data_IF_292673393072
#
_entry.id   IF_292673393072
#
_cell.length_a   1.000
_cell.length_b   1.000
_cell.length_c   1.000
_cell.angle_alpha   90.00
_cell.angle_beta   90.00
_cell.angle_gamma   90.00
#
_symmetry.space_group_name_H-M   'P 1'
#
loop_
_entity.id
_entity.type
_entity.pdbx_description
1 polymer ?
#
# COMPACT_ATOMS: atom_id res chain seq x y z
N UNK A 1 -20.04 -14.90 -17.76
CA UNK A 1 -19.40 -13.35 -17.32
C UNK A 1 -17.62 -13.28 -18.19
N UNK A 2 -17.47 -12.47 -19.47
CA UNK A 2 -16.27 -12.43 -19.67
C UNK A 2 -15.95 -11.11 -18.81
N UNK A 3 -14.40 -11.46 -18.17
CA UNK A 3 -14.08 -10.55 -17.66
C UNK A 3 -13.54 -9.37 -18.14
N UNK A 4 -14.07 -8.29 -18.35
CA UNK A 4 -13.74 -6.94 -18.79
C UNK A 4 -12.40 -6.56 -18.76
N UNK A 5 -11.26 -7.65 -19.24
CA UNK A 5 -9.82 -6.81 -19.63
C UNK A 5 -9.72 -5.74 -19.86
N UNK A 6 -9.64 -4.58 -18.96
CA UNK A 6 -9.48 -3.21 -18.78
C UNK A 6 -7.62 -3.15 -19.36
N UNK A 7 -7.50 -2.89 -20.68
CA UNK A 7 -6.59 -2.77 -21.16
C UNK A 7 -6.30 -1.29 -20.97
N UNK A 8 -6.13 -0.92 -19.76
CA UNK A 8 -5.71 0.37 -19.44
C UNK A 8 -3.96 0.28 -19.47
N UNK A 9 -3.58 1.03 -20.19
CA UNK A 9 -1.95 1.47 -20.08
C UNK A 9 -1.91 2.40 -19.08
N UNK A 10 -0.51 1.81 -18.00
CA UNK A 10 -0.54 2.82 -16.94
C UNK A 10 0.61 3.46 -16.96
N UNK A 11 1.85 3.59 -18.41
CA UNK A 11 2.62 3.90 -18.57
C UNK A 11 3.09 5.32 -18.04
N UNK A 12 3.68 5.72 -17.37
CA UNK A 12 3.99 7.18 -16.75
C UNK A 12 3.01 7.25 -15.30
N UNK A 13 2.79 6.22 -14.97
CA UNK A 13 2.16 5.87 -13.76
C UNK A 13 2.63 5.47 -12.84
N UNK A 14 2.59 5.98 -11.26
CA UNK A 14 3.25 6.01 -10.19
C UNK A 14 2.28 5.44 -9.67
N UNK A 15 2.55 4.04 -8.50
CA UNK A 15 1.65 3.37 -7.40
C UNK A 15 2.32 3.20 -6.45
N UNK A 16 2.12 3.48 -5.59
CA UNK A 16 2.40 3.50 -3.99
C UNK A 16 1.34 2.47 -3.81
N UNK A 17 1.88 1.67 -3.20
CA UNK A 17 1.27 -0.03 -2.84
C UNK A 17 2.09 -0.42 -1.20
N UNK A 18 0.91 -0.42 -0.38
CA UNK A 18 1.28 -1.14 0.96
C UNK A 18 0.80 -2.58 1.35
N UNK A 19 1.97 -3.55 2.11
CA UNK A 19 1.83 -4.58 1.62
C UNK A 19 1.80 -5.82 0.69
N UNK A 20 2.86 -4.71 -0.40
CA UNK A 20 2.63 -5.82 -1.89
C UNK A 20 3.67 -6.91 -1.72
N UNK A 21 3.97 -7.21 -0.62
CA UNK A 21 5.26 -8.58 -0.50
C UNK A 21 4.48 -9.81 -0.21
N UNK A 22 2.79 -9.95 -0.12
CA UNK A 22 2.28 -10.92 -0.04
C UNK A 22 0.77 -10.75 -1.07
N UNK A 23 0.14 -11.79 -0.43
CA UNK A 23 -1.71 -11.74 -0.85
C UNK A 23 -1.97 -11.02 -1.83
N UNK A 24 -2.74 -10.47 -1.98
CA UNK A 24 -3.70 -9.54 -2.83
C UNK A 24 -2.52 -8.60 -3.33
N UNK A 25 -1.89 -7.76 -2.75
CA UNK A 25 -0.83 -6.89 -2.98
C UNK A 25 0.01 -7.22 -3.76
N UNK A 26 0.25 -8.44 -3.64
CA UNK A 26 1.46 -9.23 -4.94
C UNK A 26 0.97 -9.21 -6.07
N UNK A 27 -0.18 -9.86 -6.11
CA UNK A 27 -0.83 -9.80 -7.51
C UNK A 27 -1.06 -8.70 -8.40
N UNK A 28 -1.50 -7.44 -7.15
CA UNK A 28 -1.91 -6.44 -7.71
C UNK A 28 -0.31 -5.54 -8.23
N UNK A 29 0.90 -5.76 -7.17
CA UNK A 29 1.87 -5.29 -7.56
C UNK A 29 2.52 -5.74 -9.15
N UNK A 30 1.95 -7.13 -9.39
CA UNK A 30 2.64 -7.70 -10.85
C UNK A 30 1.60 -7.22 -11.57
N UNK A 31 0.21 -6.81 -11.39
CA UNK A 31 -0.91 -7.01 -12.90
C UNK A 31 -0.01 -5.27 -13.02
N UNK A 32 -0.27 -4.16 -12.19
CA UNK A 32 0.19 -3.21 -12.11
C UNK A 32 0.99 -2.63 -12.80
N UNK A 33 2.95 -3.42 -12.76
CA UNK A 33 3.78 -3.33 -13.40
C UNK A 33 3.99 -4.02 -14.40
N UNK A 34 2.87 -5.03 -15.06
CA UNK A 34 2.98 -5.19 -16.67
C UNK A 34 2.27 -4.41 -17.48
N UNK A 35 0.95 -3.81 -16.07
CA UNK A 35 0.39 -2.82 -17.37
C UNK A 35 0.75 -0.94 -17.41
N UNK A 36 2.56 -1.07 -17.14
CA UNK A 36 3.32 -0.30 -17.60
C UNK A 36 3.15 0.98 -16.04
N UNK A 37 3.26 0.50 -14.81
CA UNK A 37 2.89 1.23 -14.10
C UNK A 37 4.25 1.23 -13.27
N UNK A 38 4.91 2.20 -12.86
CA UNK A 38 5.88 2.51 -11.85
C UNK A 38 5.66 2.28 -10.58
N UNK A 39 6.04 0.81 -9.87
CA UNK A 39 5.88 0.36 -9.06
C UNK A 39 7.08 1.03 -7.34
N UNK A 40 6.43 1.59 -6.94
CA UNK A 40 6.67 1.88 -5.64
C UNK A 40 5.67 0.99 -4.34
N UNK A 41 6.45 0.65 -3.58
CA UNK A 41 5.99 -0.22 -2.47
C UNK A 41 6.29 0.04 -0.86
N UNK A 42 5.69 0.03 0.10
CA UNK A 42 6.05 -0.07 1.06
C UNK A 42 6.43 -1.41 1.99
N UNK A 43 6.94 -2.53 2.98
CA UNK A 43 7.33 -3.76 3.07
C UNK A 43 7.61 -3.34 4.36
N UNK A 44 7.72 -4.68 5.45
CA UNK A 44 8.29 -4.54 6.57
C UNK A 44 9.24 -5.16 6.81
N UNK A 45 9.63 -6.50 5.84
CA UNK A 45 10.69 -7.05 5.41
C UNK A 45 11.43 -6.76 4.34
N UNK A 46 12.91 -6.41 4.43
CA UNK A 46 13.95 -6.50 3.65
C UNK A 46 14.02 -7.70 2.49
N UNK A 47 14.08 -8.71 2.89
CA UNK A 47 14.49 -9.74 2.02
C UNK A 47 13.15 -9.96 1.22
N UNK A 48 12.33 -10.51 1.77
CA UNK A 48 10.84 -10.47 0.56
C UNK A 48 11.26 -9.00 -0.31
N UNK A 49 11.12 -8.10 0.35
CA UNK A 49 11.31 -6.97 -0.83
C UNK A 49 12.18 -6.61 -1.95
N UNK A 50 13.35 -7.19 -1.69
CA UNK A 50 14.44 -7.43 -2.38
C UNK A 50 13.73 -8.20 -3.35
N UNK A 51 13.54 -9.34 -3.13
CA UNK A 51 12.93 -10.76 -3.96
C UNK A 51 11.47 -10.05 -5.06
N UNK A 52 10.57 -9.55 -4.13
CA UNK A 52 9.44 -8.72 -4.98
C UNK A 52 10.23 -7.61 -6.18
N UNK A 53 11.19 -6.60 -5.71
CA UNK A 53 11.73 -5.71 -7.13
C UNK A 53 12.63 -7.09 -8.16
N UNK A 54 13.03 -8.16 -7.55
CA UNK A 54 13.61 -9.22 -9.17
C UNK A 54 12.81 -9.59 -9.29
N UNK A 55 11.76 -10.41 -8.67
CA UNK A 55 10.54 -10.67 -9.72
C UNK A 55 9.44 -9.93 -10.33
N UNK A 56 9.57 -8.48 -10.06
CA UNK A 56 8.66 -7.78 -11.15
C UNK A 56 9.45 -7.06 -12.24
N UNK A 57 11.04 -6.74 -11.96
CA UNK A 57 12.16 -6.65 -13.23
C UNK A 57 12.18 -7.59 -14.07
N UNK A 58 11.86 -8.74 -13.63
CA UNK A 58 12.17 -10.02 -14.87
C UNK A 58 10.93 -10.27 -15.44
N UNK A 59 9.91 -9.92 -15.14
CA UNK A 59 8.73 -9.98 -15.50
C UNK A 59 8.35 -8.55 -16.55
N UNK A 60 9.25 -7.48 -16.38
CA UNK A 60 9.05 -6.11 -17.01
C UNK A 60 9.86 -5.24 -17.52
N UNK A 61 10.67 -6.01 -16.97
CA UNK A 61 12.35 -5.00 -17.46
C UNK A 61 12.36 -3.70 -16.23
N UNK A 62 11.33 -3.49 -15.51
CA UNK A 62 10.75 -2.34 -15.08
C UNK A 62 11.37 -2.02 -13.35
N UNK A 63 12.34 -1.54 -13.24
CA UNK A 63 12.57 -1.38 -11.70
C UNK A 63 11.62 -0.83 -10.55
N UNK A 64 11.23 -1.64 -9.57
CA UNK A 64 10.72 -1.18 -8.21
C UNK A 64 11.27 -0.65 -7.23
N UNK A 65 10.63 0.32 -6.40
CA UNK A 65 11.10 1.12 -5.36
C UNK A 65 10.65 0.36 -3.93
N UNK A 66 11.54 0.10 -3.43
CA UNK A 66 11.21 -0.69 -1.95
C UNK A 66 11.19 0.59 -0.95
N UNK A 67 10.09 0.64 -0.22
CA UNK A 67 10.36 1.04 1.35
C UNK A 67 10.33 0.62 2.43
N UNK A 68 11.25 0.49 3.38
CA UNK A 68 10.71 -0.71 4.51
C UNK A 68 10.76 0.38 6.10
N UNK A 69 9.46 -0.06 6.32
CA UNK A 69 8.53 0.83 7.35
C UNK A 69 7.77 -0.58 7.89
N UNK A 70 7.65 -0.42 9.04
CA UNK A 70 6.46 -1.15 9.73
C UNK A 70 5.10 -0.39 10.31
N UNK A 71 4.32 -0.41 9.50
CA UNK A 71 3.19 0.16 9.50
C UNK A 71 1.99 -0.20 10.51
N UNK A 72 2.50 -0.82 11.97
CA UNK A 72 1.68 -0.58 13.08
C UNK A 72 2.24 0.26 13.88
N UNK A 73 3.75 1.60 13.41
CA UNK A 73 3.86 2.39 13.50
C UNK A 73 3.79 4.00 13.47
N UNK A 74 3.10 4.55 13.85
CA UNK A 74 2.64 5.55 13.61
C UNK A 74 3.83 6.99 12.62
N UNK A 75 4.86 6.98 13.53
CA UNK A 75 6.27 7.27 13.33
C UNK A 75 7.21 6.59 11.81
N UNK A 76 6.89 5.60 12.01
CA UNK A 76 7.28 4.71 10.55
C UNK A 76 6.15 4.73 9.69
N UNK A 77 4.97 5.23 9.42
CA UNK A 77 4.24 5.33 8.64
C UNK A 77 4.33 6.79 7.84
N UNK A 78 4.45 7.84 8.90
CA UNK A 78 4.98 9.11 8.59
C UNK A 78 6.24 9.29 7.77
N UNK A 79 7.19 8.36 8.34
CA UNK A 79 8.80 8.28 7.78
C UNK A 79 9.12 7.91 5.76
N UNK A 80 7.86 7.06 6.19
CA UNK A 80 7.28 5.89 4.36
C UNK A 80 6.97 6.95 3.91
N UNK A 81 5.96 7.63 4.36
CA UNK A 81 5.30 9.00 3.27
C UNK A 81 6.25 9.75 2.75
N UNK A 82 7.41 10.56 4.03
CA UNK A 82 7.87 11.20 3.80
C UNK A 82 9.25 10.80 2.36
N UNK A 83 9.31 9.80 3.01
CA UNK A 83 10.62 8.46 2.25
C UNK A 83 9.83 8.59 0.52
N UNK A 84 8.89 8.45 0.17
CA UNK A 84 7.89 8.60 -0.89
C UNK A 84 8.34 10.08 -1.52
N UNK A 85 7.58 11.09 -0.68
CA UNK A 85 7.97 12.44 -0.73
C UNK A 85 9.58 13.00 -1.50
N UNK A 86 10.30 12.22 -1.00
CA UNK A 86 11.81 12.37 -1.20
C UNK A 86 12.10 11.69 -2.52
N UNK A 87 11.48 11.27 -3.03
CA UNK A 87 11.82 10.58 -4.51
C UNK A 87 11.44 11.61 -5.61
N UNK A 88 10.28 12.61 -5.49
CA UNK A 88 9.82 13.42 -6.00
C UNK A 88 9.37 12.96 -7.33
N UNK A 89 8.59 11.78 -7.28
CA UNK A 89 7.25 11.31 -8.06
C UNK A 89 6.04 11.95 -7.96
N UNK A 90 5.36 12.10 -9.13
CA UNK A 90 4.16 12.01 -8.90
C UNK A 90 3.64 10.73 -8.18
N UNK A 91 1.99 11.21 -7.48
CA UNK A 91 1.91 9.76 -6.95
C UNK A 91 0.17 9.70 -8.01
N UNK A 92 -0.22 8.65 -9.08
CA UNK A 92 -1.43 8.39 -9.16
C UNK A 92 -1.81 7.77 -8.36
N UNK A 93 -1.90 6.73 -8.16
CA UNK A 93 -2.69 5.36 -7.40
C UNK A 93 -1.84 5.03 -6.04
N UNK A 94 -2.67 5.54 -4.92
CA UNK A 94 -2.50 5.07 -3.81
C UNK A 94 -2.80 3.65 -3.21
N UNK A 95 -2.33 2.20 -3.58
CA UNK A 95 -3.44 1.13 -2.99
C UNK A 95 -2.83 1.00 -1.41
N UNK A 96 -3.46 1.52 -0.80
CA UNK A 96 -3.97 0.63 0.81
C UNK A 96 -4.06 -0.70 0.55
N UNK A 97 -3.61 -1.85 0.98
CA UNK A 97 -3.59 -2.99 1.06
C UNK A 97 -3.38 -3.65 1.81
N UNK A 98 -2.16 -2.96 3.10
CA UNK A 98 -1.63 -3.69 4.07
C UNK A 98 -2.53 -3.88 5.07
N UNK A 99 -2.84 -5.43 5.31
CA UNK A 99 -3.40 -5.41 6.45
C UNK A 99 -3.11 -6.98 7.50
N UNK A 100 -3.44 -7.19 8.51
CA UNK A 100 -2.78 -8.07 9.70
C UNK A 100 -4.38 -8.45 10.18
N UNK A 101 -4.63 -9.82 10.81
CA UNK A 101 -5.82 -9.69 11.97
C UNK A 101 -4.62 -10.80 12.77
N UNK A 102 -5.44 -10.36 14.34
CA UNK A 102 -4.60 -11.39 15.60
C UNK A 102 -5.72 -11.77 15.89
N UNK A 103 -5.65 -13.12 16.34
CA UNK A 103 -6.60 -13.28 17.30
C UNK A 103 -7.05 -13.13 18.53
N UNK A 104 -5.68 -12.62 19.10
CA UNK A 104 -6.04 -11.56 20.17
C UNK A 104 -5.46 -10.19 20.01
N UNK A 105 -5.96 -9.15 21.07
CA UNK A 105 -5.87 -8.36 21.41
C UNK A 105 -3.65 -8.19 21.86
N UNK A 106 -3.51 -6.97 20.62
CA UNK A 106 -2.12 -6.56 21.04
C UNK A 106 -2.09 -5.10 21.02
N UNK A 107 -1.39 -4.59 21.81
CA UNK A 107 -1.45 -2.87 21.74
C UNK A 107 0.24 -2.96 20.80
N UNK A 108 0.56 -1.61 20.21
CA UNK A 108 1.50 -1.09 19.42
C UNK A 108 2.09 -0.42 20.37
N UNK A 109 4.03 -0.09 20.05
CA UNK A 109 4.59 0.76 21.04
C UNK A 109 3.95 2.26 21.21
N UNK A 110 3.01 2.87 20.18
CA UNK A 110 2.32 4.04 20.60
C UNK A 110 0.96 4.08 20.93
N UNK A 111 0.62 2.75 21.72
CA UNK A 111 -0.64 2.59 22.51
C UNK A 111 -1.77 2.00 21.65
N UNK A 112 -1.80 2.19 20.42
CA UNK A 112 -3.28 1.32 19.89
C UNK A 112 -2.82 0.34 19.24
N UNK A 113 -4.42 -0.67 19.12
CA UNK A 113 -4.71 -1.82 19.03
C UNK A 113 -3.85 -2.02 18.05
N UNK A 114 -3.13 -2.66 17.09
CA UNK A 114 -2.57 -3.33 16.18
C UNK A 114 -2.84 -3.28 14.96
N UNK A 115 -4.41 -4.22 14.82
CA UNK A 115 -5.21 -4.23 13.92
C UNK A 115 -5.83 -3.24 13.17
N UNK A 116 -5.98 -2.22 14.51
CA UNK A 116 -6.25 -1.13 14.07
C UNK A 116 -5.53 0.02 13.22
N UNK A 117 -4.56 -0.28 14.05
CA UNK A 117 -2.95 0.83 13.57
C UNK A 117 -2.78 0.03 12.24
N UNK A 118 -2.61 -1.00 11.96
CA UNK A 118 -1.93 -1.27 10.75
C UNK A 118 -3.13 -1.41 9.65
N UNK A 119 -4.48 -1.21 10.00
CA UNK A 119 -5.72 -1.44 8.81
C UNK A 119 -5.95 -0.13 8.23
N UNK A 120 -6.20 0.77 9.73
CA UNK A 120 -7.11 1.83 9.35
C UNK A 120 -6.07 3.37 9.68
N UNK A 121 -5.07 3.12 10.70
CA UNK A 121 -4.74 4.39 10.96
C UNK A 121 -3.28 4.70 9.74
N UNK A 122 -2.80 3.78 9.57
CA UNK A 122 -1.22 3.68 8.60
C UNK A 122 -2.22 4.26 7.03
N UNK A 123 -3.56 3.53 6.59
CA UNK A 123 -4.30 4.02 5.43
C UNK A 123 -4.41 5.72 5.61
N UNK A 124 -4.98 5.93 6.80
CA UNK A 124 -5.52 7.58 7.04
C UNK A 124 -4.22 8.67 6.87
N UNK A 125 -3.17 7.91 8.11
CA UNK A 125 -2.07 8.90 7.95
C UNK A 125 -1.16 9.07 6.34
N UNK A 126 -0.95 7.76 5.54
CA UNK A 126 -0.77 8.19 4.63
C UNK A 126 -1.60 8.82 3.75
N UNK A 127 -2.71 8.16 3.37
CA UNK A 127 -3.35 9.11 2.80
C UNK A 127 -3.48 10.51 2.72
N UNK A 128 -3.40 10.85 4.35
CA UNK A 128 -3.08 12.46 4.49
C UNK A 128 -2.17 13.46 3.51
N UNK A 129 -0.77 12.74 4.25
CA UNK A 129 0.55 12.93 4.08
C UNK A 129 0.82 13.41 2.87
N UNK A 130 0.44 11.93 1.53
CA UNK A 130 0.41 12.08 0.22
C UNK A 130 -0.69 12.06 -1.07
N UNK A 131 -1.97 13.27 -0.23
CA UNK A 131 -3.01 13.75 -0.92
C UNK A 131 -2.64 14.88 -1.72
N UNK A 132 -1.33 15.62 -1.50
CA UNK A 132 -0.99 16.72 -2.14
C UNK A 132 -0.42 15.83 -3.65
N UNK A 133 0.46 15.63 -3.01
CA UNK A 133 1.70 14.87 -4.07
C UNK A 133 -0.07 14.03 -5.35
N UNK A 134 -0.90 13.39 -4.94
CA UNK A 134 -1.81 13.19 -5.62
C UNK A 134 -2.31 14.61 -6.58
N UNK A 135 -2.82 15.79 -5.93
CA UNK A 135 -3.18 16.57 -6.92
C UNK A 135 -1.90 17.23 -7.65
N UNK A 136 -1.02 17.31 -7.07
CA UNK A 136 0.65 17.66 -8.07
C UNK A 136 0.23 16.93 -9.49
N UNK A 137 -0.25 15.70 -9.48
CA UNK A 137 -0.08 14.75 -10.18
C UNK A 137 -1.28 14.69 -11.17
N UNK A 138 -1.95 15.65 -11.31
CA UNK A 138 -3.09 16.08 -12.31
C UNK A 138 -4.52 15.27 -11.50
N UNK A 139 -4.57 14.99 -10.45
CA UNK A 139 -5.07 14.11 -9.35
C UNK A 139 -5.21 12.61 -10.04
N UNK A 140 -5.49 12.20 -8.65
CA UNK A 140 -5.13 9.96 -8.21
C UNK A 140 -5.96 9.21 -7.96
N UNK A 141 -6.07 8.39 -8.05
CA UNK A 141 -6.65 7.42 -6.96
C UNK A 141 -6.41 6.66 -6.25
N UNK A 142 -6.80 6.82 -4.99
CA UNK A 142 -7.08 5.49 -3.75
C UNK A 142 -7.74 4.85 -3.61
N UNK A 143 -7.11 3.59 -3.48
CA UNK A 143 -7.47 2.50 -3.11
C UNK A 143 -7.43 2.20 -1.79
N UNK A 144 -8.65 1.63 -1.17
CA UNK A 144 -8.54 1.35 0.15
C UNK A 144 -8.83 -0.49 0.32
N UNK A 145 -8.29 -1.08 0.29
CA UNK A 145 -8.59 -2.80 0.42
C UNK A 145 -9.40 -3.09 2.04
N UNK A 146 -10.68 -3.24 1.90
CA UNK A 146 -11.40 -3.43 3.02
C UNK A 146 -11.97 -4.98 3.07
N UNK A 147 -12.58 -5.33 4.34
CA UNK A 147 -13.05 -6.83 4.34
C UNK A 147 -14.81 -6.73 4.41
N UNK A 148 -15.55 -7.76 4.51
CA UNK A 148 -16.61 -7.88 4.79
C UNK A 148 -16.60 -8.47 5.98
N UNK A 149 -16.07 -8.75 6.87
CA UNK A 149 -15.92 -9.16 8.16
C UNK A 149 -16.41 -7.67 9.44
N UNK A 150 -16.55 -6.98 8.91
CA UNK A 150 -17.64 -6.00 9.28
C UNK A 150 -19.03 -6.08 9.93
N UNK A 151 -19.50 -7.03 8.29
CA UNK A 151 -20.55 -7.73 8.75
C UNK A 151 -21.08 -8.48 9.71
N UNK A 152 -19.72 -9.00 10.67
CA UNK A 152 -20.06 -9.77 11.86
C UNK A 152 -20.40 -9.36 12.84
N UNK A 153 -20.51 -8.20 13.44
CA UNK A 153 -20.52 -6.80 14.21
C UNK A 153 -21.78 -6.29 14.36
N UNK A 154 -22.32 -6.09 15.07
CA UNK A 154 -23.40 -5.28 14.98
C UNK A 154 -23.52 -3.62 14.73
N UNK A 155 -22.29 -3.05 15.56
CA UNK A 155 -21.69 -1.72 16.06
C UNK A 155 -20.24 -1.95 16.60
N UNK A 156 -19.69 -0.82 16.22
CA UNK A 156 -18.57 -0.61 16.99
C UNK A 156 -18.36 0.08 18.17
N UNK A 157 -17.42 -0.84 19.09
CA UNK A 157 -16.87 -0.60 19.98
C UNK A 157 -15.91 -0.04 19.96
N UNK A 158 -16.09 1.12 20.71
CA UNK A 158 -15.11 2.06 21.07
C UNK A 158 -14.53 2.02 22.77
N UNK A 159 -15.09 1.61 23.74
CA UNK A 159 -14.27 0.98 24.93
C UNK A 159 -13.42 0.34 25.31
#
# INVERSE_FOLDING_TARGET
MKAMIMNENLENKVCLITGATNGIGLESARALNKMGAEIVFIARNLDKAEKLKEELFQDSGRTATSIIADLSLQDEVKKAANRFLSLNKPLDILLNNAGIMNRERKETADGFEEVFSVNHLAYFTLTLMLIDAMKNAGGGRIVNVASMAYRFVSEMNFD
#
